data_IF_949698216673
#
_entry.id   IF_949698216673
#
_cell.length_a   1.000
_cell.length_b   1.000
_cell.length_c   1.000
_cell.angle_alpha   90.00
_cell.angle_beta   90.00
_cell.angle_gamma   90.00
#
_symmetry.space_group_name_H-M   'P 1'
#
loop_
_entity.id
_entity.type
_entity.pdbx_description
1 polymer ?
#
# COMPACT_ATOMS: atom_id res chain seq x y z
N UNK A 1 19.37 39.76 -52.13
CA UNK A 1 18.35 39.26 -51.25
C UNK A 1 17.14 39.60 -51.12
N UNK A 2 16.03 39.09 -51.57
CA UNK A 2 14.78 39.21 -51.58
C UNK A 2 14.29 38.95 -50.51
N UNK A 3 13.08 39.83 -49.97
CA UNK A 3 12.26 40.09 -48.52
C UNK A 3 11.83 38.72 -47.86
N UNK A 4 11.44 37.85 -49.07
CA UNK A 4 10.83 36.82 -48.51
C UNK A 4 11.49 35.58 -47.87
N UNK A 5 13.02 35.57 -48.41
CA UNK A 5 14.07 34.43 -47.75
C UNK A 5 14.22 35.15 -46.65
N UNK A 6 14.36 36.04 -46.24
CA UNK A 6 14.74 37.31 -44.60
C UNK A 6 13.94 36.42 -44.07
N UNK A 7 12.27 36.45 -44.53
CA UNK A 7 11.12 36.31 -43.49
C UNK A 7 10.97 34.32 -43.56
N UNK A 8 11.16 33.57 -44.27
CA UNK A 8 11.12 32.38 -44.43
C UNK A 8 11.90 31.53 -43.36
N UNK A 9 13.53 32.46 -43.17
CA UNK A 9 14.37 32.44 -42.28
C UNK A 9 14.00 32.44 -40.81
N UNK A 10 13.64 33.56 -40.75
CA UNK A 10 12.66 34.11 -38.96
C UNK A 10 11.60 32.99 -38.43
N UNK A 11 10.74 32.71 -39.72
CA UNK A 11 9.91 31.51 -39.14
C UNK A 11 10.42 29.78 -38.94
N UNK A 12 11.65 29.82 -39.05
CA UNK A 12 11.91 28.67 -39.22
C UNK A 12 12.33 28.87 -37.92
N UNK A 13 13.47 29.72 -37.44
CA UNK A 13 14.35 29.89 -36.50
C UNK A 13 12.92 29.87 -35.06
N UNK A 14 11.77 30.50 -35.51
CA UNK A 14 10.70 30.59 -34.47
C UNK A 14 10.36 29.51 -33.95
N UNK A 15 9.88 28.43 -35.16
CA UNK A 15 9.52 27.00 -34.57
C UNK A 15 10.71 25.97 -33.54
N UNK A 16 11.79 26.10 -34.36
CA UNK A 16 12.88 25.42 -33.67
C UNK A 16 12.99 25.86 -32.36
N UNK A 17 13.08 26.92 -31.86
CA UNK A 17 13.56 27.68 -30.91
C UNK A 17 11.59 26.97 -30.34
N UNK A 18 10.57 27.24 -30.35
CA UNK A 18 9.41 27.25 -29.62
C UNK A 18 9.53 25.59 -29.46
N UNK A 19 9.75 24.64 -30.27
CA UNK A 19 9.81 23.26 -30.09
C UNK A 19 10.85 22.78 -29.18
N UNK A 20 11.74 23.33 -29.14
CA UNK A 20 12.89 22.95 -27.90
C UNK A 20 12.24 23.61 -26.62
N UNK A 21 11.71 24.16 -26.46
CA UNK A 21 10.49 24.68 -25.21
C UNK A 21 10.11 24.48 -24.80
N UNK A 22 9.46 23.64 -26.01
CA UNK A 22 7.72 22.70 -25.69
C UNK A 22 8.55 21.28 -25.22
N UNK A 23 9.10 20.94 -25.61
CA UNK A 23 10.13 19.97 -25.22
C UNK A 23 10.89 19.94 -23.42
N UNK A 24 11.64 20.93 -23.66
CA UNK A 24 12.01 21.16 -22.38
C UNK A 24 10.96 20.66 -20.96
N UNK A 25 10.01 21.93 -21.16
CA UNK A 25 8.59 21.93 -20.11
C UNK A 25 8.09 20.66 -19.89
N UNK A 26 8.65 20.16 -21.47
CA UNK A 26 7.54 18.57 -21.19
C UNK A 26 8.43 17.46 -20.33
N UNK A 27 9.45 17.59 -20.43
CA UNK A 27 10.21 16.72 -19.76
C UNK A 27 10.28 16.84 -18.02
N UNK A 28 10.48 18.50 -18.13
CA UNK A 28 10.15 18.74 -16.38
C UNK A 28 8.97 18.34 -15.74
N UNK A 29 7.95 18.49 -16.53
CA UNK A 29 6.66 17.88 -16.13
C UNK A 29 6.59 16.53 -16.03
N UNK A 30 6.98 15.78 -16.90
CA UNK A 30 6.81 14.13 -16.97
C UNK A 30 8.28 13.52 -15.83
N UNK A 31 9.30 14.52 -15.48
CA UNK A 31 10.42 14.10 -14.47
C UNK A 31 9.14 14.14 -12.58
N UNK A 32 8.59 14.99 -12.68
CA UNK A 32 7.86 16.03 -11.70
C UNK A 32 6.40 15.16 -11.18
N UNK A 33 6.06 14.84 -12.21
CA UNK A 33 4.94 13.34 -12.74
C UNK A 33 5.43 12.13 -12.09
N UNK A 34 6.47 12.02 -12.30
CA UNK A 34 7.11 10.59 -11.77
C UNK A 34 7.66 10.40 -10.53
N UNK A 35 8.27 12.03 -9.76
CA UNK A 35 8.61 11.67 -8.56
C UNK A 35 7.34 11.74 -7.54
N UNK A 36 6.24 12.22 -7.66
CA UNK A 36 4.87 12.21 -6.71
C UNK A 36 4.19 11.13 -6.95
N UNK A 37 4.39 10.19 -7.90
CA UNK A 37 4.22 8.67 -8.52
C UNK A 37 5.24 7.59 -7.23
N UNK A 38 5.85 7.62 -7.43
CA UNK A 38 6.94 7.61 -6.60
C UNK A 38 6.73 7.17 -4.86
N UNK A 39 6.89 8.58 -5.13
CA UNK A 39 6.73 9.20 -3.37
C UNK A 39 4.94 8.46 -2.43
N UNK A 40 4.50 8.57 -3.79
CA UNK A 40 2.97 7.86 -3.52
C UNK A 40 3.29 6.48 -3.42
N UNK A 41 3.99 5.81 -4.19
CA UNK A 41 4.33 4.50 -3.80
C UNK A 41 4.72 4.26 -3.03
N UNK A 42 5.49 4.94 -2.48
CA UNK A 42 6.79 4.31 -1.64
C UNK A 42 5.92 4.79 0.33
N UNK A 43 5.18 5.97 0.45
CA UNK A 43 4.21 6.09 1.27
C UNK A 43 3.32 5.19 1.57
N UNK A 44 2.65 4.41 0.59
CA UNK A 44 1.69 3.17 0.82
C UNK A 44 2.56 1.51 1.23
N UNK A 45 3.55 1.95 0.71
CA UNK A 45 4.62 0.89 1.30
C UNK A 45 5.17 0.86 2.05
N UNK A 46 5.70 1.85 3.07
CA UNK A 46 5.97 1.82 4.04
C UNK A 46 4.95 1.82 5.27
N UNK A 47 3.32 2.24 4.58
CA UNK A 47 2.62 2.25 5.82
C UNK A 47 1.86 0.46 6.05
N UNK A 48 2.30 -0.48 4.73
CA UNK A 48 1.92 -1.41 4.24
C UNK A 48 2.52 -1.92 5.26
N UNK A 49 4.18 -2.03 5.16
CA UNK A 49 5.47 -2.58 6.51
C UNK A 49 4.73 -2.28 7.66
N UNK A 50 4.33 -1.12 7.96
CA UNK A 50 3.59 -0.77 9.12
C UNK A 50 3.01 -1.76 9.46
N UNK A 51 1.95 -2.15 8.86
CA UNK A 51 0.95 -2.87 8.96
C UNK A 51 1.48 -4.30 9.76
N UNK A 52 1.82 -4.55 8.81
CA UNK A 52 2.52 -6.03 8.61
C UNK A 52 3.60 -6.06 9.97
N UNK A 53 4.10 -4.98 10.70
CA UNK A 53 4.85 -4.97 11.54
C UNK A 53 3.67 -5.21 13.00
N UNK A 54 2.19 -4.82 13.24
CA UNK A 54 1.67 -4.59 14.41
C UNK A 54 1.02 -5.89 14.14
N UNK A 55 0.50 -6.66 12.70
CA UNK A 55 -0.43 -7.69 12.35
C UNK A 55 0.83 -8.99 12.79
N UNK A 56 1.60 -8.55 12.76
CA UNK A 56 2.91 -10.03 13.17
C UNK A 56 3.35 -10.02 14.64
N UNK A 57 3.01 -9.27 15.14
CA UNK A 57 3.64 -9.31 16.83
C UNK A 57 2.85 -10.54 17.36
N UNK A 58 4.02 -11.04 18.14
CA UNK A 58 3.62 -12.20 18.63
C UNK A 58 2.63 -12.42 19.54
N UNK A 59 2.38 -11.42 20.69
CA UNK A 59 1.79 -11.16 21.33
C UNK A 59 0.21 -11.37 21.09
N UNK A 60 -0.05 -10.88 19.78
CA UNK A 60 -1.49 -10.46 19.18
C UNK A 60 -1.70 -11.02 17.62
N UNK A 61 -2.33 -11.64 17.73
CA UNK A 61 -2.88 -12.71 16.24
C UNK A 61 -3.81 -11.79 15.44
N UNK A 62 -4.78 -11.34 16.29
CA UNK A 62 -5.67 -10.05 15.61
C UNK A 62 -5.45 -8.66 16.19
N UNK A 63 -5.81 -8.01 15.53
CA UNK A 63 -5.18 -6.27 15.83
C UNK A 63 -6.79 -5.84 15.47
N UNK A 64 -7.79 -4.79 16.39
CA UNK A 64 -8.70 -4.21 15.58
C UNK A 64 -8.27 -2.71 14.59
N UNK A 65 -9.42 -2.77 13.75
CA UNK A 65 -9.31 -1.30 13.05
C UNK A 65 -9.11 -0.16 13.55
N UNK A 66 -9.67 0.01 14.49
CA UNK A 66 -9.26 1.27 15.17
C UNK A 66 -7.63 1.65 15.77
N UNK A 67 -7.40 0.75 16.58
CA UNK A 67 -5.85 0.36 16.52
C UNK A 67 -5.09 0.32 15.57
N UNK A 68 -5.08 -0.18 14.37
CA UNK A 68 -4.38 0.18 13.13
C UNK A 68 -4.81 1.50 12.73
N UNK A 69 -6.02 2.22 12.93
CA UNK A 69 -6.32 3.71 11.97
C UNK A 69 -5.55 4.87 12.97
N UNK A 70 -5.23 4.33 14.51
CA UNK A 70 -4.57 5.24 15.22
C UNK A 70 -3.02 5.17 15.24
N UNK A 71 -2.53 3.74 14.79
CA UNK A 71 -1.29 3.70 14.35
C UNK A 71 -0.60 4.40 13.59
N UNK A 72 -1.74 3.80 12.38
CA UNK A 72 -0.87 4.10 11.22
C UNK A 72 -1.99 5.57 10.24
N UNK A 73 -1.55 7.29 11.34
CA UNK A 73 -2.29 7.81 10.71
C UNK A 73 -1.89 8.71 9.34
N UNK A 74 -3.36 9.05 9.22
CA UNK A 74 -3.29 9.93 7.79
C UNK A 74 -3.77 9.18 6.62
N UNK A 75 -4.23 8.55 6.67
CA UNK A 75 -5.21 7.21 5.82
C UNK A 75 -6.49 7.30 6.28
N UNK A 76 -7.83 7.98 5.23
CA UNK A 76 -8.69 7.47 4.82
C UNK A 76 -9.16 5.83 4.95
N UNK A 77 -10.24 5.53 5.67
CA UNK A 77 -10.56 4.12 6.18
C UNK A 77 -10.29 3.01 5.09
N UNK A 78 -10.91 3.37 3.92
CA UNK A 78 -11.23 2.69 2.95
C UNK A 78 -9.44 2.89 2.29
N UNK A 79 -8.57 3.31 2.10
CA UNK A 79 -7.62 3.70 2.05
C UNK A 79 -6.49 2.33 2.83
N UNK A 80 -6.66 2.64 4.10
CA UNK A 80 -6.21 1.84 5.21
C UNK A 80 -6.68 0.34 4.77
N UNK A 81 -7.77 0.16 4.51
CA UNK A 81 -8.66 -1.16 4.44
C UNK A 81 -7.96 -2.27 3.30
N UNK A 82 -7.49 -0.98 2.16
CA UNK A 82 -6.82 -1.47 0.92
C UNK A 82 -5.18 -1.98 1.23
N UNK A 83 -4.59 -1.02 1.64
CA UNK A 83 -3.26 -1.46 2.55
C UNK A 83 -3.46 -3.03 3.01
N UNK A 84 -4.23 -2.58 4.16
CA UNK A 84 -4.36 -4.19 5.29
C UNK A 84 -4.72 -5.86 4.05
N UNK A 85 -5.67 -5.24 3.30
CA UNK A 85 -5.83 -6.19 2.11
C UNK A 85 -4.09 -7.13 0.95
N UNK A 86 -3.42 -5.43 0.65
CA UNK A 86 -2.57 -6.11 -0.05
C UNK A 86 -1.56 -7.01 1.32
N UNK A 87 -1.34 -6.02 2.67
CA UNK A 87 -0.54 -6.97 3.35
C UNK A 87 -0.46 -7.98 3.67
N UNK A 88 -1.64 -8.80 3.09
CA UNK A 88 -2.46 -10.21 2.87
C UNK A 88 -2.89 -10.55 4.33
N UNK A 89 -4.08 -9.36 5.40
CA UNK A 89 -4.67 -9.48 6.24
C UNK A 89 -6.09 -9.56 5.71
N UNK A 90 -7.10 -10.07 6.82
CA UNK A 90 -8.08 -10.25 6.08
C UNK A 90 -9.07 -9.93 7.32
N UNK A 91 -10.13 -9.71 7.20
CA UNK A 91 -10.98 -8.49 7.84
C UNK A 91 -12.04 -9.79 8.23
N UNK A 92 -12.84 -9.43 9.82
CA UNK A 92 -13.49 -10.11 10.28
C UNK A 92 -14.16 -9.01 11.39
N UNK A 93 -15.35 -9.16 11.57
CA UNK A 93 -16.45 -8.87 12.45
C UNK A 93 -16.55 -9.32 13.90
N UNK A 94 -16.24 -9.27 14.72
CA UNK A 94 -17.09 -9.86 16.01
C UNK A 94 -18.10 -9.32 16.35
N UNK A 95 -19.00 -10.41 16.90
CA UNK A 95 -19.86 -10.31 17.58
C UNK A 95 -20.47 -8.88 18.61
N UNK A 96 -19.84 -8.28 18.62
CA UNK A 96 -19.97 -6.46 18.62
C UNK A 96 -20.41 -5.58 18.05
N UNK A 97 -19.73 -6.27 16.75
CA UNK A 97 -20.00 -5.21 15.82
C UNK A 97 -18.06 -4.54 15.31
N UNK A 98 -17.57 -4.74 15.97
CA UNK A 98 -16.00 -4.27 15.68
C UNK A 98 -15.48 -4.79 14.93
N UNK A 99 -14.95 -4.46 13.78
CA UNK A 99 -13.74 -4.87 13.06
C UNK A 99 -12.05 -5.24 12.95
N UNK A 100 -12.04 -6.38 12.96
CA UNK A 100 -10.40 -6.81 13.30
C UNK A 100 -10.04 -7.33 12.14
N UNK A 101 -8.61 -7.34 11.70
CA UNK A 101 -7.76 -7.62 10.91
C UNK A 101 -6.64 -8.84 11.36
N UNK A 102 -6.16 -9.80 10.83
CA UNK A 102 -5.45 -10.86 11.08
C UNK A 102 -4.94 -11.27 9.78
N UNK A 103 -3.71 -11.89 9.36
CA UNK A 103 -2.90 -12.17 8.54
C UNK A 103 -2.85 -13.55 8.18
N UNK A 104 -3.38 -13.59 6.90
CA UNK A 104 -3.81 -14.98 6.26
C UNK A 104 -2.87 -16.16 6.69
N UNK A 105 -1.43 -15.98 6.77
CA UNK A 105 -0.47 -17.02 7.28
C UNK A 105 -0.66 -17.51 8.72
N UNK A 106 -1.06 -16.46 9.35
CA UNK A 106 -1.21 -16.86 11.28
C UNK A 106 -3.03 -17.29 11.58
N UNK A 107 -3.55 -17.36 10.55
CA UNK A 107 -4.61 -18.21 10.78
C UNK A 107 -4.31 -19.74 10.40
N UNK A 108 -3.25 -20.23 9.99
CA UNK A 108 -2.88 -21.44 9.91
C UNK A 108 -2.15 -21.98 11.14
N UNK A 109 -1.11 -20.75 11.48
CA UNK A 109 -0.49 -20.91 12.70
C UNK A 109 -2.05 -21.42 14.19
N UNK A 110 -3.10 -20.59 14.24
CA UNK A 110 -4.37 -20.53 14.86
C UNK A 110 -5.12 -22.14 15.19
N UNK A 111 -5.12 -22.14 13.50
CA UNK A 111 -5.32 -23.66 13.39
C UNK A 111 -4.84 -25.10 13.70
N UNK A 112 -2.98 -24.90 13.69
CA UNK A 112 -2.28 -25.79 13.91
C UNK A 112 -2.45 -26.04 15.83
N UNK A 113 -2.51 -24.61 16.24
CA UNK A 113 -2.77 -24.66 18.08
C UNK A 113 -3.65 -24.87 18.66
N UNK A 114 -5.07 -25.28 17.98
CA UNK A 114 -6.24 -25.48 17.97
C UNK A 114 -6.06 -27.45 17.96
N UNK A 115 -5.07 -27.81 16.75
CA UNK A 115 -5.16 -29.33 17.10
C UNK A 115 -4.16 -29.26 17.81
N UNK A 116 -2.78 -29.16 18.27
CA UNK A 116 -2.26 -29.24 18.95
C UNK A 116 -2.92 -29.51 20.71
N UNK A 117 -3.49 -28.61 20.68
CA UNK A 117 -4.85 -28.68 21.96
C UNK A 117 -5.72 -30.03 22.13
N UNK A 118 -5.98 -29.95 20.91
CA UNK A 118 -6.81 -31.19 21.24
C UNK A 118 -6.16 -32.83 21.25
N UNK A 119 -5.06 -32.62 20.78
CA UNK A 119 -3.98 -34.05 20.85
C UNK A 119 -3.57 -34.23 22.33
N UNK A 120 -3.10 -32.99 23.08
CA UNK A 120 -2.66 -33.16 23.80
C UNK A 120 -4.06 -33.20 25.49
N UNK A 121 -5.12 -32.95 24.62
CA UNK A 121 -6.52 -33.62 25.63
C UNK A 121 -6.69 -34.66 25.23
N UNK A 122 -5.78 -35.35 24.52
CA UNK A 122 -6.41 -37.01 24.18
C UNK A 122 -7.17 -37.35 25.51
N UNK A 123 -7.61 -38.92 24.61
CA UNK A 123 -9.12 -39.64 25.27
C UNK A 123 -8.23 -40.07 26.27
N UNK A 124 -8.76 -38.89 27.60
CA UNK A 124 -8.47 -39.10 28.69
C UNK A 124 -8.77 -41.02 29.09
N UNK A 125 -7.59 -41.07 29.66
CA UNK A 125 -7.07 -42.33 30.54
C UNK A 125 -8.55 -43.16 31.30
N UNK A 126 -9.50 -43.62 30.77
CA UNK A 126 -10.37 -44.35 30.97
C UNK A 126 -9.75 -45.60 31.57
N UNK A 127 -8.82 -45.84 32.21
CA UNK A 127 -8.37 -46.52 32.88
C UNK A 127 -8.78 -46.85 34.59
N UNK A 128 -10.36 -47.31 34.68
CA UNK A 128 -10.05 -47.89 35.78
C UNK A 128 -10.61 -49.18 35.86
#
# INVERSE_FOLDING_TARGET
MTPEFTAGLFGMLGVIIGGLISWWIQKDRASTDLKIALESIKTEHMAEQTALYYLTHKGYIDRSFDLLQKRLGGFEENELRKILVRAGAVRYIRNDGTEWWRLISRIEELTQKRQDKQQDLGPGNEDL
#
